data_IF_502990294945
#
_entry.id   IF_502990294945
#
_cell.length_a   1.000
_cell.length_b   1.000
_cell.length_c   1.000
_cell.angle_alpha   90.00
_cell.angle_beta   90.00
_cell.angle_gamma   90.00
#
_symmetry.space_group_name_H-M   'P 1'
#
loop_
_entity.id
_entity.type
_entity.pdbx_description
1 polymer ?
#
# COMPACT_ATOMS: atom_id res chain seq x y z
N UNK A 1 -18.11 5.70 -2.41
CA UNK A 1 -17.67 4.27 -1.76
C UNK A 1 -16.48 5.20 -1.59
N UNK A 2 -16.35 5.44 -0.12
CA UNK A 2 -15.17 6.56 0.42
C UNK A 2 -13.58 5.41 0.49
N UNK A 3 -12.98 6.20 -0.45
CA UNK A 3 -11.73 5.25 -1.08
C UNK A 3 -10.42 5.82 -0.47
N UNK A 4 -10.70 6.72 1.28
CA UNK A 4 -9.31 7.22 1.34
C UNK A 4 -8.71 6.47 2.81
N UNK A 5 -9.13 5.15 2.42
CA UNK A 5 -8.71 4.27 2.90
C UNK A 5 -7.13 4.78 3.36
N UNK A 6 -6.01 4.64 4.05
CA UNK A 6 -4.89 5.22 3.81
C UNK A 6 -3.88 4.02 4.05
N UNK A 7 -3.28 3.89 2.90
CA UNK A 7 -1.80 2.69 3.07
C UNK A 7 -1.56 2.68 4.25
N UNK A 8 -1.15 1.44 5.13
CA UNK A 8 -0.71 1.18 6.18
C UNK A 8 0.22 0.24 6.18
N UNK A 9 1.00 -0.10 7.28
CA UNK A 9 2.11 -1.37 7.82
C UNK A 9 0.91 -2.61 7.38
N UNK A 10 -0.32 -2.75 7.98
CA UNK A 10 -0.95 -3.43 7.98
C UNK A 10 -1.06 -4.25 6.74
N UNK A 11 -1.87 -3.13 5.84
CA UNK A 11 -1.82 -3.34 4.18
C UNK A 11 -0.53 -4.29 3.60
N UNK A 12 0.26 -3.82 3.84
CA UNK A 12 1.89 -4.00 3.22
C UNK A 12 1.80 -5.60 3.70
N UNK A 13 1.46 -6.05 5.37
CA UNK A 13 1.65 -7.49 5.80
C UNK A 13 0.60 -8.27 5.22
N UNK A 14 -0.67 -7.94 4.55
CA UNK A 14 -1.68 -9.02 4.20
C UNK A 14 -0.87 -8.99 2.72
N UNK A 15 -0.27 -8.00 1.80
CA UNK A 15 -0.26 -8.12 0.42
C UNK A 15 1.52 -9.19 0.38
N UNK A 16 2.49 -8.94 1.74
CA UNK A 16 3.29 -9.75 2.16
C UNK A 16 3.01 -11.82 2.09
N UNK A 17 2.19 -11.53 3.09
CA UNK A 17 1.68 -13.12 3.40
C UNK A 17 0.74 -13.60 1.51
N UNK A 18 0.16 -12.78 0.82
CA UNK A 18 -0.10 -13.79 -0.31
C UNK A 18 0.91 -13.59 -1.23
N UNK A 19 2.19 -12.95 -1.44
CA UNK A 19 3.39 -13.45 -1.65
C UNK A 19 3.85 -14.60 -1.29
N UNK A 20 3.96 -14.83 -0.46
CA UNK A 20 4.44 -16.14 0.39
C UNK A 20 3.63 -17.25 0.00
N UNK A 21 1.99 -17.23 -0.29
CA UNK A 21 1.24 -18.00 -0.45
C UNK A 21 1.65 -18.13 -1.85
N UNK A 22 1.52 -17.11 -2.71
CA UNK A 22 1.68 -17.65 -4.49
C UNK A 22 3.06 -18.59 -4.18
N UNK A 23 4.55 -18.10 -3.38
CA UNK A 23 5.74 -18.44 -4.12
C UNK A 23 5.45 -19.69 -3.31
N UNK A 24 4.81 -20.43 -2.39
CA UNK A 24 4.84 -21.29 -1.77
C UNK A 24 3.63 -22.77 -2.72
N UNK A 25 3.12 -22.35 -3.59
CA UNK A 25 2.37 -22.53 -4.58
C UNK A 25 2.99 -23.01 -5.57
N UNK A 26 3.75 -21.95 -6.25
CA UNK A 26 4.75 -21.93 -7.27
C UNK A 26 5.83 -23.42 -7.24
N UNK A 27 6.20 -22.98 -6.19
CA UNK A 27 7.73 -24.41 -5.58
C UNK A 27 7.05 -25.26 -5.11
N UNK A 28 5.60 -25.59 -4.73
CA UNK A 28 4.84 -27.13 -4.83
C UNK A 28 4.66 -27.61 -6.08
N UNK A 29 4.43 -26.40 -7.18
CA UNK A 29 4.40 -27.35 -8.31
C UNK A 29 5.87 -27.83 -9.25
N UNK A 30 6.44 -26.75 -9.01
CA UNK A 30 7.98 -26.88 -9.50
C UNK A 30 8.72 -28.48 -8.76
N UNK A 31 7.98 -29.02 -7.51
CA UNK A 31 8.44 -30.00 -7.24
C UNK A 31 8.23 -30.87 -7.77
N UNK A 32 6.31 -30.99 -7.89
CA UNK A 32 6.02 -31.88 -8.75
C UNK A 32 6.54 -32.26 -10.09
N UNK A 33 6.46 -31.11 -10.86
CA UNK A 33 7.52 -31.31 -12.22
C UNK A 33 8.76 -32.24 -12.34
N UNK A 34 9.65 -31.60 -10.95
CA UNK A 34 10.74 -32.49 -10.96
C UNK A 34 10.91 -34.01 -10.99
N UNK A 35 9.83 -34.05 -10.07
CA UNK A 35 9.71 -35.60 -9.38
C UNK A 35 9.15 -36.28 -10.49
N UNK A 36 8.23 -35.65 -11.63
CA UNK A 36 8.18 -36.46 -12.67
C UNK A 36 8.72 -36.61 -13.75
N UNK A 37 9.72 -35.71 -13.85
CA UNK A 37 10.74 -35.79 -14.91
C UNK A 37 11.91 -36.44 -14.30
N UNK A 38 11.98 -36.72 -12.90
CA UNK A 38 13.19 -37.71 -12.66
C UNK A 38 12.66 -38.67 -12.19
N UNK A 39 10.80 -39.57 -12.80
CA UNK A 39 10.46 -41.00 -12.78
C UNK A 39 10.93 -40.92 -13.99
N UNK A 40 10.20 -40.03 -15.06
CA UNK A 40 10.80 -40.05 -16.50
C UNK A 40 11.66 -40.65 -16.66
N UNK A 41 13.05 -40.21 -16.14
CA UNK A 41 14.66 -40.60 -17.03
C UNK A 41 14.63 -41.70 -16.21
N UNK A 42 14.21 -42.33 -15.11
CA UNK A 42 14.66 -43.43 -14.69
C UNK A 42 13.57 -44.37 -15.17
N UNK A 43 12.71 -44.61 -15.92
CA UNK A 43 12.21 -45.29 -17.13
C UNK A 43 12.73 -45.35 -18.35
N UNK A 44 13.47 -44.35 -18.70
CA UNK A 44 14.04 -43.84 -19.89
C UNK A 44 12.99 -44.37 -21.45
N UNK A 45 12.14 -43.87 -20.66
CA UNK A 45 11.12 -44.47 -22.29
C UNK A 45 12.09 -43.63 -23.88
N UNK A 46 11.65 -44.58 -24.67
CA UNK A 46 12.07 -44.34 -26.22
C UNK A 46 11.16 -42.83 -26.82
N UNK A 47 12.02 -42.62 -27.39
CA UNK A 47 11.57 -40.68 -27.78
C UNK A 47 10.09 -40.98 -28.09
N UNK A 48 9.44 -42.03 -29.17
CA UNK A 48 8.55 -42.07 -29.41
C UNK A 48 7.07 -42.16 -28.69
N UNK A 49 7.18 -43.12 -27.34
CA UNK A 49 6.66 -43.02 -26.81
C UNK A 49 6.52 -41.89 -25.63
N UNK A 50 7.05 -40.73 -25.84
CA UNK A 50 7.30 -39.68 -24.85
C UNK A 50 6.63 -38.76 -25.80
N UNK A 51 6.86 -38.43 -27.44
CA UNK A 51 5.84 -38.01 -28.41
C UNK A 51 4.66 -38.63 -28.54
N UNK A 52 4.09 -39.61 -28.05
CA UNK A 52 2.72 -40.13 -28.99
C UNK A 52 1.89 -40.83 -27.77
N UNK A 53 2.95 -41.33 -26.23
CA UNK A 53 2.29 -42.12 -25.46
C UNK A 53 2.61 -41.50 -23.94
N UNK A 54 3.00 -39.96 -23.86
CA UNK A 54 3.38 -39.63 -22.24
C UNK A 54 1.89 -39.81 -21.45
N UNK A 55 1.04 -40.04 -21.76
CA UNK A 55 -0.15 -39.67 -20.55
C UNK A 55 -0.29 -41.28 -20.25
N UNK A 56 -0.27 -42.33 -21.33
CA UNK A 56 -0.19 -43.56 -21.32
C UNK A 56 0.93 -44.34 -20.45
N UNK A 57 1.80 -43.74 -21.06
CA UNK A 57 3.12 -44.34 -19.72
C UNK A 57 3.24 -43.25 -18.55
N UNK A 58 2.69 -42.71 -18.15
CA UNK A 58 2.72 -41.88 -16.94
C UNK A 58 1.78 -42.77 -15.95
N UNK A 59 0.69 -42.85 -16.59
CA UNK A 59 -0.57 -44.06 -16.39
C UNK A 59 -0.37 -45.27 -15.87
N UNK A 60 0.61 -46.15 -16.59
CA UNK A 60 0.99 -47.48 -16.80
C UNK A 60 2.05 -47.60 -15.19
N UNK A 61 2.74 -46.38 -15.12
CA UNK A 61 4.28 -46.10 -14.17
C UNK A 61 3.23 -45.76 -13.27
N UNK A 62 1.61 -45.30 -12.51
CA UNK A 62 0.78 -44.76 -11.75
C UNK A 62 1.22 -43.79 -11.27
N UNK A 63 1.30 -43.09 -11.79
CA UNK A 63 1.90 -41.55 -11.62
C UNK A 63 0.52 -40.74 -12.33
N UNK A 64 -0.53 -40.52 -11.76
CA UNK A 64 -1.31 -39.55 -11.92
C UNK A 64 -1.34 -38.34 -11.21
N UNK A 65 -0.97 -37.37 -12.34
CA UNK A 65 -1.41 -36.01 -12.16
C UNK A 65 -2.35 -35.05 -12.72
N UNK A 66 -3.37 -34.29 -11.62
CA UNK A 66 -3.96 -33.18 -12.23
C UNK A 66 -3.07 -32.26 -13.01
N UNK A 67 -3.33 -31.31 -13.84
CA UNK A 67 -2.68 -30.33 -14.28
C UNK A 67 -2.54 -29.28 -13.12
N UNK A 68 -2.28 -28.97 -12.02
CA UNK A 68 -2.03 -27.78 -11.21
C UNK A 68 -1.03 -26.85 -11.89
N UNK A 69 -2.26 -25.66 -12.01
CA UNK A 69 -1.59 -24.31 -12.55
C UNK A 69 -1.72 -23.40 -11.37
N UNK A 70 -0.45 -22.69 -11.13
CA UNK A 70 -1.08 -21.54 -10.16
C UNK A 70 -2.01 -20.35 -10.74
N UNK A 71 -3.37 -20.63 -10.42
CA UNK A 71 -4.37 -19.21 -10.77
C UNK A 71 -3.76 -17.85 -10.13
N UNK A 72 -3.33 -17.08 -11.23
CA UNK A 72 -3.09 -15.66 -10.79
C UNK A 72 -4.28 -14.90 -11.13
N UNK A 73 -4.66 -14.14 -10.21
CA UNK A 73 -5.66 -13.21 -10.25
C UNK A 73 -5.48 -12.09 -11.50
N UNK A 74 -6.36 -11.79 -12.31
CA UNK A 74 -5.79 -10.62 -13.17
C UNK A 74 -6.48 -9.58 -13.22
N UNK A 75 -5.95 -8.61 -12.74
CA UNK A 75 -6.99 -7.02 -12.49
C UNK A 75 -6.52 -6.45 -13.71
N UNK A 76 -8.07 -5.96 -14.56
CA UNK A 76 -7.87 -4.92 -15.42
C UNK A 76 -8.44 -4.02 -15.19
N UNK A 77 -7.90 -2.96 -16.14
CA UNK A 77 -8.08 -1.63 -15.73
C UNK A 77 -8.61 -0.79 -16.72
N UNK A 78 -10.20 -0.61 -17.04
CA UNK A 78 -10.51 0.29 -18.17
C UNK A 78 -10.68 1.86 -17.92
N UNK A 79 -10.36 2.64 -18.56
CA UNK A 79 -10.37 3.96 -18.79
C UNK A 79 -11.64 4.22 -19.88
N UNK A 80 -12.65 5.41 -20.13
CA UNK A 80 -12.73 5.70 -21.09
C UNK A 80 -13.37 7.30 -20.96
N UNK A 81 -12.40 7.91 -21.59
CA UNK A 81 -13.35 9.56 -21.82
C UNK A 81 -14.70 9.58 -22.11
N UNK A 82 -15.28 11.16 -20.86
CA UNK A 82 -16.47 11.50 -20.92
C UNK A 82 -17.34 11.62 -21.73
N UNK A 83 -16.45 12.22 -23.58
CA UNK A 83 -17.04 11.88 -24.40
C UNK A 83 -16.97 10.73 -25.16
N UNK A 84 -16.80 9.59 -25.00
CA UNK A 84 -16.64 8.28 -25.60
C UNK A 84 -15.93 8.16 -26.51
N UNK A 85 -14.74 9.16 -26.92
CA UNK A 85 -14.08 8.90 -27.84
C UNK A 85 -12.60 8.16 -28.24
N UNK A 86 -12.09 8.19 -26.71
CA UNK A 86 -11.21 7.62 -26.06
C UNK A 86 -11.11 6.62 -25.49
N UNK A 87 -10.52 5.32 -25.15
CA UNK A 87 -10.68 4.63 -23.61
C UNK A 87 -9.09 3.76 -24.04
N UNK A 88 -8.68 3.36 -23.12
CA UNK A 88 -6.93 2.80 -22.68
C UNK A 88 -7.66 1.53 -21.60
N UNK A 89 -6.89 0.54 -21.93
CA UNK A 89 -7.25 -0.91 -20.84
C UNK A 89 -5.99 -1.30 -20.71
N UNK A 90 -5.80 -1.38 -19.08
CA UNK A 90 -4.19 -1.98 -19.01
C UNK A 90 -4.73 -3.39 -17.24
N UNK A 91 -3.98 -4.35 -18.31
CA UNK A 91 -4.01 -5.72 -17.25
C UNK A 91 -3.17 -6.01 -16.46
N UNK A 92 -3.15 -6.48 -15.19
CA UNK A 92 -2.27 -6.84 -14.55
C UNK A 92 -2.25 -7.84 -13.91
N UNK A 93 -1.30 -8.76 -13.86
CA UNK A 93 -1.29 -10.26 -13.60
C UNK A 93 -0.59 -10.25 -11.83
N UNK A 94 -1.03 -10.43 -11.04
CA UNK A 94 -0.39 -10.73 -9.71
C UNK A 94 0.14 -12.15 -9.37
N UNK A 95 1.11 -12.32 -10.59
CA UNK A 95 2.19 -13.33 -9.96
C UNK A 95 3.68 -12.66 -9.12
N UNK A 96 4.14 -13.74 -8.52
CA UNK A 96 5.23 -13.10 -8.26
C UNK A 96 6.39 -12.12 -8.26
N UNK A 97 6.33 -11.53 -9.49
CA UNK A 97 6.89 -10.66 -9.99
C UNK A 97 6.81 -9.24 -9.72
N UNK A 98 5.48 -9.49 -10.05
CA UNK A 98 3.99 -8.49 -9.50
C UNK A 98 3.89 -7.96 -8.46
N UNK A 99 3.79 -8.74 -7.18
CA UNK A 99 3.59 -8.92 -5.80
C UNK A 99 4.78 -8.23 -4.89
N UNK A 100 5.76 -8.05 -5.59
CA UNK A 100 7.33 -8.30 -5.10
C UNK A 100 7.44 -6.27 -5.51
N UNK A 101 6.99 -6.01 -6.98
CA UNK A 101 7.03 -4.53 -6.76
C UNK A 101 5.76 -3.91 -6.35
N UNK A 102 4.77 -4.79 -6.12
CA UNK A 102 3.96 -4.03 -5.42
C UNK A 102 4.29 -3.64 -4.03
N UNK A 103 4.51 -4.68 -2.89
CA UNK A 103 5.07 -4.75 -2.09
C UNK A 103 6.56 -3.28 -1.69
N UNK A 104 7.23 -3.49 -2.83
CA UNK A 104 8.22 -2.47 -2.54
C UNK A 104 7.19 -1.12 -2.38
N UNK A 105 7.35 -0.98 -3.90
CA UNK A 105 5.72 0.41 -4.10
C UNK A 105 5.31 0.82 -2.95
N UNK A 106 4.87 -0.03 -2.14
CA UNK A 106 3.59 0.25 -1.19
C UNK A 106 4.73 0.51 0.49
N UNK A 107 5.49 -0.41 0.33
CA UNK A 107 6.63 0.07 1.37
C UNK A 107 7.08 1.75 1.33
N UNK A 108 7.30 1.81 0.13
CA UNK A 108 8.11 3.10 -0.30
C UNK A 108 7.36 4.35 -0.01
N UNK A 109 5.86 4.26 0.32
CA UNK A 109 4.75 5.18 0.10
C UNK A 109 4.78 5.28 1.28
N UNK A 110 4.79 4.23 2.47
CA UNK A 110 4.45 3.99 3.75
C UNK A 110 5.43 4.78 4.29
N UNK A 111 7.00 4.56 4.02
CA UNK A 111 8.05 5.63 4.66
C UNK A 111 7.17 6.92 4.33
N UNK A 112 7.31 7.50 2.81
CA UNK A 112 7.03 8.75 2.41
C UNK A 112 5.83 9.57 3.46
N UNK A 113 4.82 8.37 3.24
CA UNK A 113 3.83 9.15 4.26
C UNK A 113 4.51 9.87 5.79
N UNK A 114 5.23 8.62 6.22
CA UNK A 114 5.90 8.65 7.79
C UNK A 114 7.54 9.47 7.60
N UNK A 115 7.62 10.35 6.35
CA UNK A 115 8.46 11.23 6.52
C UNK A 115 8.48 12.75 6.47
N UNK A 116 9.45 12.86 7.16
CA UNK A 116 8.91 14.44 7.47
C UNK A 116 8.30 15.43 6.54
N UNK A 117 8.71 15.21 5.39
CA UNK A 117 8.25 15.86 3.99
C UNK A 117 7.13 15.29 3.71
N UNK A 118 6.55 14.23 3.79
CA UNK A 118 5.71 13.49 3.67
C UNK A 118 4.40 14.28 4.62
N UNK A 119 4.36 14.23 6.08
CA UNK A 119 3.67 14.91 7.07
C UNK A 119 3.01 16.36 6.66
N UNK A 120 4.33 16.91 6.68
CA UNK A 120 4.01 18.24 6.04
C UNK A 120 3.17 18.40 4.59
N UNK A 121 3.16 17.40 4.03
CA UNK A 121 2.56 17.51 2.02
C UNK A 121 1.11 16.97 2.47
N UNK A 122 0.53 16.36 3.70
CA UNK A 122 -0.65 16.11 4.17
C UNK A 122 -1.35 16.92 4.89
N UNK A 123 -0.54 17.89 5.44
CA UNK A 123 -1.23 19.28 5.85
C UNK A 123 -1.71 20.13 5.07
N UNK A 124 -3.29 19.59 4.13
CA UNK A 124 -3.81 20.56 3.22
C UNK A 124 -4.63 21.54 3.01
N UNK A 125 -4.77 22.93 2.34
CA UNK A 125 -5.51 23.49 3.07
C UNK A 125 -7.11 23.10 3.38
N UNK A 126 -7.66 22.24 2.94
CA UNK A 126 -8.70 22.15 3.48
C UNK A 126 -8.86 21.25 4.91
N UNK A 127 -7.72 20.49 5.67
CA UNK A 127 -7.35 19.85 7.01
C UNK A 127 -7.00 21.53 7.53
N UNK A 128 -5.97 22.24 6.94
CA UNK A 128 -6.41 23.34 7.57
C UNK A 128 -7.36 24.16 8.25
N UNK A 129 -8.35 24.23 7.23
CA UNK A 129 -9.45 24.81 7.53
C UNK A 129 -10.33 24.64 8.27
N UNK A 130 -10.39 23.14 8.38
CA UNK A 130 -11.16 22.02 9.10
C UNK A 130 -10.79 22.11 10.84
N UNK A 131 -9.72 22.28 11.21
CA UNK A 131 -8.49 22.22 12.19
C UNK A 131 -8.90 24.05 12.87
N UNK A 132 -8.59 24.93 12.01
CA UNK A 132 -9.39 26.43 11.97
C UNK A 132 -10.80 26.56 12.72
N UNK A 133 -12.05 26.12 11.98
CA UNK A 133 -13.37 25.37 12.74
C UNK A 133 -13.19 25.12 13.48
N UNK A 134 -12.75 23.89 14.12
CA UNK A 134 -13.08 22.70 15.23
C UNK A 134 -12.40 24.07 16.28
N UNK A 135 -11.33 24.51 16.46
CA UNK A 135 -11.20 25.39 17.32
C UNK A 135 -11.40 26.26 17.73
N UNK A 136 -12.76 27.02 16.62
CA UNK A 136 -12.92 28.41 16.54
C UNK A 136 -12.46 30.07 16.67
N UNK A 137 -11.57 29.36 15.66
CA UNK A 137 -11.09 30.32 15.36
C UNK A 137 -9.75 30.87 16.17
N UNK A 138 -9.48 30.30 17.08
CA UNK A 138 -8.79 30.42 18.52
C UNK A 138 -7.41 30.11 18.98
N UNK A 139 -6.59 30.53 19.40
CA UNK A 139 -5.48 29.74 19.90
C UNK A 139 -5.40 28.82 20.86
N UNK A 140 -4.97 27.90 20.73
CA UNK A 140 -5.21 26.60 21.93
C UNK A 140 -4.06 27.13 22.87
N UNK A 141 -3.23 27.62 22.93
CA UNK A 141 -2.02 28.17 23.77
C UNK A 141 -2.38 29.19 24.70
N UNK A 142 -3.14 30.05 23.74
CA UNK A 142 -3.04 31.29 24.75
C UNK A 142 -4.85 32.27 24.71
N UNK A 143 -5.41 30.85 24.16
CA UNK A 143 -6.45 31.58 24.13
C UNK A 143 -7.65 33.18 23.07
N UNK A 144 -6.36 33.52 22.62
CA UNK A 144 -6.88 34.81 21.96
C UNK A 144 -7.39 34.44 20.40
N UNK A 145 -8.81 34.85 19.95
CA UNK A 145 -9.25 34.64 18.98
C UNK A 145 -9.50 35.72 17.87
N UNK A 146 -9.79 35.52 16.83
CA UNK A 146 -9.97 36.20 15.86
C UNK A 146 -11.19 37.26 16.06
N UNK A 147 -12.12 37.12 16.80
CA UNK A 147 -13.07 38.21 17.35
C UNK A 147 -12.31 38.78 18.15
N UNK A 148 -11.43 38.37 19.23
CA UNK A 148 -10.67 39.42 19.69
C UNK A 148 -9.97 40.46 18.87
N UNK A 149 -9.13 39.78 18.36
CA UNK A 149 -8.33 40.67 17.34
C UNK A 149 -8.57 39.68 15.98
N UNK A 150 -9.56 40.73 15.21
CA UNK A 150 -9.76 40.93 13.80
C UNK A 150 -8.48 39.98 12.71
N UNK A 151 -7.30 40.68 13.28
CA UNK A 151 -5.95 40.28 12.34
C UNK A 151 -4.91 39.92 12.58
N UNK A 152 -5.15 38.91 13.39
CA UNK A 152 -4.52 38.15 14.66
C UNK A 152 -4.01 36.68 13.26
N UNK A 153 -3.23 36.64 13.15
CA UNK A 153 -2.31 35.41 12.17
C UNK A 153 -2.39 33.95 12.57
N UNK A 154 -3.40 33.09 12.40
CA UNK A 154 -3.64 31.91 13.18
C UNK A 154 -3.31 30.72 12.10
N UNK A 155 -2.24 29.58 12.29
CA UNK A 155 -1.82 28.96 11.70
C UNK A 155 -1.69 27.83 12.62
N UNK A 156 -1.93 26.58 11.72
CA UNK A 156 -2.28 24.85 12.01
C UNK A 156 -0.82 24.41 12.36
N UNK A 157 -0.39 23.77 13.43
CA UNK A 157 0.66 23.34 13.76
C UNK A 157 0.42 21.79 14.36
N UNK A 158 1.70 21.09 14.54
CA UNK A 158 1.62 19.51 15.31
C UNK A 158 1.88 19.82 16.68
N UNK A 159 1.21 19.38 17.59
CA UNK A 159 1.09 18.94 19.21
C UNK A 159 2.57 18.51 19.08
N UNK A 160 2.66 17.35 18.77
CA UNK A 160 4.24 16.73 18.70
C UNK A 160 4.58 16.73 17.25
N UNK A 161 5.46 17.74 17.65
CA UNK A 161 6.46 17.99 16.01
C UNK A 161 6.42 17.17 15.44
N UNK A 162 6.84 17.02 13.86
CA UNK A 162 6.85 16.18 12.70
C UNK A 162 8.63 15.27 13.19
N UNK A 163 9.36 16.58 13.33
CA UNK A 163 10.74 16.08 13.58
C UNK A 163 10.49 15.37 14.63
N UNK A 164 9.99 14.78 15.68
CA UNK A 164 9.74 14.19 17.18
C UNK A 164 9.04 12.82 16.54
N UNK A 165 8.73 12.78 15.05
CA UNK A 165 7.61 11.77 14.98
C UNK A 165 6.03 12.08 14.93
N UNK A 166 5.61 12.65 15.05
CA UNK A 166 4.48 13.51 15.26
C UNK A 166 3.70 13.39 13.63
N UNK A 167 2.69 13.04 13.56
CA UNK A 167 1.77 12.63 12.49
C UNK A 167 0.52 13.71 12.49
N UNK A 168 0.40 13.71 10.80
CA UNK A 168 -0.71 14.92 10.63
C UNK A 168 -1.92 14.16 10.66
N UNK A 169 -2.07 14.20 11.56
CA UNK A 169 -3.70 13.67 12.05
C UNK A 169 -4.23 14.80 12.95
N UNK A 170 -5.72 15.05 12.89
CA UNK A 170 -6.77 16.12 13.62
C UNK A 170 -6.21 16.25 14.96
N UNK A 171 -6.07 14.64 15.92
CA UNK A 171 -5.77 14.40 17.15
C UNK A 171 -4.48 15.55 17.55
N UNK A 172 -3.15 15.25 16.29
CA UNK A 172 -2.24 15.73 17.01
C UNK A 172 -2.20 17.16 15.91
N UNK A 173 -3.04 17.95 15.57
CA UNK A 173 -2.78 19.15 15.36
C UNK A 173 -3.87 20.19 16.23
N UNK A 174 -3.09 21.82 16.16
CA UNK A 174 -3.75 22.67 16.75
C UNK A 174 -3.69 24.08 16.36
N UNK A 175 -4.68 24.66 16.33
CA UNK A 175 -4.70 26.46 15.79
C UNK A 175 -3.60 27.35 16.51
N UNK A 176 -2.55 27.59 16.60
CA UNK A 176 -1.61 28.43 17.40
C UNK A 176 -1.83 29.98 16.60
N UNK A 177 -1.38 31.31 17.29
CA UNK A 177 -1.34 32.39 16.63
C UNK A 177 -0.19 32.29 16.32
N UNK A 178 0.57 33.16 15.02
CA UNK A 178 1.53 33.04 15.00
C UNK A 178 3.05 33.41 15.99
N UNK A 179 2.62 34.30 17.22
CA UNK A 179 3.37 34.41 18.59
C UNK A 179 3.59 33.20 19.05
N UNK A 180 2.57 32.55 19.53
CA UNK A 180 2.83 30.90 20.27
C UNK A 180 3.44 30.65 19.46
N UNK A 181 2.86 29.81 17.97
CA UNK A 181 3.73 29.20 17.05
C UNK A 181 4.84 29.24 17.26
N UNK A 182 5.73 30.16 16.95
CA UNK A 182 7.22 30.38 16.99
C UNK A 182 7.63 30.48 17.81
N UNK A 183 6.94 29.95 19.44
CA UNK A 183 7.49 29.81 20.71
C UNK A 183 7.68 28.77 20.63
N UNK A 184 6.70 27.83 20.12
CA UNK A 184 6.55 26.32 20.12
C UNK A 184 7.67 25.76 19.09
N UNK A 185 7.50 26.39 18.04
CA UNK A 185 8.89 25.48 16.64
C UNK A 185 8.77 24.22 17.00
N UNK A 186 9.84 23.63 17.46
CA UNK A 186 9.87 22.17 17.44
C UNK A 186 9.75 21.49 18.94
N UNK A 187 9.21 22.25 19.58
CA UNK A 187 9.17 22.05 21.20
C UNK A 187 7.78 21.38 21.52
N UNK A 188 7.86 20.37 22.38
CA UNK A 188 6.57 20.37 22.67
C UNK A 188 6.01 20.99 23.76
N UNK A 189 4.90 21.60 23.90
CA UNK A 189 4.79 22.71 25.08
C UNK A 189 3.36 21.87 25.63
N UNK A 190 3.35 21.57 26.79
CA UNK A 190 2.11 21.41 27.51
C UNK A 190 0.90 22.95 27.41
N UNK A 191 -0.04 22.61 26.91
CA UNK A 191 -1.37 23.57 27.22
C UNK A 191 -1.22 24.25 28.59
N UNK A 192 -1.27 25.47 28.54
CA UNK A 192 -1.56 26.00 29.72
C UNK A 192 -3.04 26.39 30.53
#
# INVERSE_FOLDING_TARGET
MNLSRHLNEEDLAEVESLGDGITRLEDAVANLQQREAGITQMVNPPKFVLEHYSDELMKHVGVELSPISVPYPVYTFEYVSAGGNSGQRSSVTLNRQTIDVLIETMSQKIKWRKSAAGQRALMTTTLRNMIKTRDNHTCRYCSISLSAEPHLLLEVDHIMPVSKGGLTAPENLQTLCWRCNRTKSNRIIAAG
#
